data_IF_197015534031
#
_entry.id   IF_197015534031
#
_cell.length_a   1.000
_cell.length_b   1.000
_cell.length_c   1.000
_cell.angle_alpha   90.00
_cell.angle_beta   90.00
_cell.angle_gamma   90.00
#
_symmetry.space_group_name_H-M   'P 1'
#
loop_
_entity.id
_entity.type
_entity.pdbx_description
1 polymer ?
#
# COMPACT_ATOMS: atom_id res chain seq x y z
N UNK A 1 10.40 20.53 7.75
CA UNK A 1 9.40 20.03 7.11
C UNK A 1 9.00 19.70 5.83
N UNK A 2 9.35 18.95 5.30
CA UNK A 2 9.02 18.72 3.51
C UNK A 2 7.93 18.33 3.44
N UNK A 3 6.82 19.24 2.83
CA UNK A 3 5.15 19.05 2.71
C UNK A 3 5.42 18.50 1.39
N UNK A 4 5.62 17.31 1.26
CA UNK A 4 5.38 16.45 0.15
C UNK A 4 4.35 16.45 -0.34
N UNK A 5 3.77 16.56 -1.16
CA UNK A 5 1.98 16.59 -2.21
C UNK A 5 2.14 15.07 -2.12
N UNK A 6 0.64 14.68 -1.70
CA UNK A 6 0.75 12.74 -1.85
C UNK A 6 0.21 12.71 -3.16
N UNK A 7 1.05 11.58 -4.16
CA UNK A 7 1.02 11.12 -5.10
C UNK A 7 -0.37 10.90 -5.60
N UNK A 8 -0.75 10.68 -6.66
CA UNK A 8 -2.33 10.38 -7.45
C UNK A 8 -1.85 8.93 -7.55
N UNK A 9 -2.08 8.07 -6.98
CA UNK A 9 -2.60 6.73 -6.59
C UNK A 9 -3.37 5.81 -7.92
N UNK A 10 -2.86 4.91 -8.28
CA UNK A 10 -3.43 4.38 -9.47
C UNK A 10 -4.26 2.97 -8.84
N UNK A 11 -5.83 2.31 -9.06
CA UNK A 11 -5.39 0.95 -9.34
C UNK A 11 -4.99 0.10 -9.63
N UNK A 12 -4.31 0.12 -11.18
CA UNK A 12 -3.12 -0.80 -11.35
C UNK A 12 -2.43 -0.97 -10.52
N UNK A 13 -1.62 0.07 -10.05
CA UNK A 13 -0.33 0.58 -9.32
C UNK A 13 -0.63 -1.07 -7.83
N UNK A 14 -2.03 -0.42 -7.39
CA UNK A 14 -2.06 -1.26 -6.35
C UNK A 14 -2.28 -2.71 -6.97
N UNK A 15 -2.88 -2.99 -7.54
CA UNK A 15 -2.63 -4.48 -7.80
C UNK A 15 -1.84 -5.29 -8.34
N UNK A 16 -0.71 -4.08 -9.04
CA UNK A 16 0.42 -4.59 -9.44
C UNK A 16 1.33 -5.01 -8.00
N UNK A 17 1.43 -4.07 -6.77
CA UNK A 17 1.69 -4.54 -5.78
C UNK A 17 1.74 -5.51 -4.77
N UNK A 18 -0.04 -5.65 -4.76
CA UNK A 18 -0.67 -6.35 -3.99
C UNK A 18 -0.52 -7.93 -4.36
N UNK A 19 -0.31 -7.87 -6.26
CA UNK A 19 0.35 -9.50 -6.38
C UNK A 19 2.01 -9.43 -6.23
N UNK A 20 2.85 -9.02 -6.15
CA UNK A 20 4.51 -8.61 -5.77
C UNK A 20 4.88 -8.79 -4.01
N UNK A 21 3.67 -7.86 -3.36
CA UNK A 21 4.13 -7.91 -1.75
C UNK A 21 2.68 -8.34 -1.09
N UNK A 22 2.44 -9.49 -1.42
CA UNK A 22 0.94 -10.40 -0.76
C UNK A 22 0.96 -10.42 0.23
N UNK A 23 -0.34 -9.98 0.84
CA UNK A 23 -0.32 -10.61 2.55
C UNK A 23 -0.55 -12.14 2.64
N UNK A 24 0.29 -12.50 3.06
CA UNK A 24 0.78 -13.44 2.92
C UNK A 24 1.48 -13.86 4.03
N UNK A 25 0.96 -15.24 5.21
CA UNK A 25 1.34 -15.89 6.34
C UNK A 25 3.08 -16.33 5.85
N UNK A 26 4.51 -16.26 6.10
CA UNK A 26 5.23 -16.34 6.03
C UNK A 26 5.71 -17.71 6.42
N UNK A 27 6.54 -19.16 5.86
CA UNK A 27 6.77 -20.38 6.32
C UNK A 27 7.66 -20.44 7.59
N UNK A 28 7.11 -21.18 8.05
CA UNK A 28 8.10 -21.32 9.78
C UNK A 28 9.63 -21.46 9.14
N UNK A 29 10.00 -22.17 7.98
CA UNK A 29 11.56 -21.81 7.62
C UNK A 29 11.97 -20.30 7.72
N UNK A 30 11.43 -19.43 7.24
CA UNK A 30 11.49 -17.95 7.01
C UNK A 30 12.24 -17.42 7.67
N UNK A 31 13.61 -16.76 7.28
CA UNK A 31 14.56 -15.92 8.36
C UNK A 31 13.46 -14.53 9.13
N UNK A 32 13.47 -14.26 10.09
CA UNK A 32 12.92 -13.94 10.81
C UNK A 32 13.02 -12.39 9.81
N UNK A 33 13.97 -11.96 9.75
CA UNK A 33 14.84 -10.82 8.85
C UNK A 33 14.14 -10.60 7.06
N UNK A 34 13.80 -11.70 6.67
CA UNK A 34 12.87 -11.52 5.57
C UNK A 34 11.48 -11.35 6.01
N UNK A 35 10.88 -11.38 7.06
CA UNK A 35 9.75 -11.44 7.65
C UNK A 35 9.75 -10.08 7.78
N UNK A 36 10.38 -9.83 7.95
CA UNK A 36 10.30 -8.45 8.99
C UNK A 36 10.26 -7.19 7.18
N UNK A 37 11.14 -7.69 6.46
CA UNK A 37 11.70 -6.98 5.10
C UNK A 37 10.30 -6.83 4.47
N UNK A 38 9.66 -7.83 4.27
CA UNK A 38 8.55 -8.52 3.86
C UNK A 38 6.84 -7.51 4.61
N UNK A 39 7.12 -7.82 5.73
CA UNK A 39 6.41 -6.95 6.21
C UNK A 39 6.43 -5.69 5.94
N UNK A 40 6.89 -4.78 6.03
CA UNK A 40 7.60 -3.65 5.66
C UNK A 40 7.16 -3.08 4.35
N UNK A 41 7.82 -4.03 3.61
CA UNK A 41 7.16 -3.62 2.27
C UNK A 41 5.32 -3.57 1.87
N UNK A 42 4.74 -4.84 2.86
CA UNK A 42 3.29 -4.79 3.06
C UNK A 42 2.47 -3.58 3.49
N UNK A 43 3.33 -3.25 4.37
CA UNK A 43 2.74 -1.61 5.52
C UNK A 43 3.05 -0.76 4.44
N UNK A 44 3.30 -0.59 3.53
CA UNK A 44 3.47 0.20 2.76
C UNK A 44 2.47 0.26 1.31
N UNK A 45 2.36 -0.69 0.88
CA UNK A 45 1.02 -1.19 -0.13
C UNK A 45 -0.18 -0.73 0.61
N UNK A 46 -0.11 -1.01 1.94
CA UNK A 46 -1.41 -0.73 2.52
C UNK A 46 -1.61 0.51 3.05
N UNK A 47 -0.51 1.10 3.61
CA UNK A 47 -0.88 2.97 3.28
C UNK A 47 -1.15 3.27 1.64
N UNK A 48 -0.51 2.93 0.98
CA UNK A 48 -1.18 3.42 -0.71
C UNK A 48 -2.37 2.92 -0.78
N UNK A 49 -2.68 1.86 -0.33
CA UNK A 49 -4.04 1.57 -0.27
C UNK A 49 -5.34 2.02 0.24
N UNK A 50 -4.90 2.55 1.28
CA UNK A 50 -5.34 3.45 2.28
C UNK A 50 -5.49 5.42 1.94
N UNK A 51 -4.47 5.68 0.77
CA UNK A 51 -4.68 7.07 0.48
C UNK A 51 -5.18 6.89 -0.99
N UNK A 52 -5.46 5.95 -1.92
CA UNK A 52 -6.15 5.84 -2.79
C UNK A 52 -7.40 5.67 -2.71
N UNK A 53 -7.77 5.40 -1.07
CA UNK A 53 -9.40 4.92 -0.81
C UNK A 53 -9.68 6.50 -0.75
N UNK A 54 -8.93 7.57 0.46
CA UNK A 54 -9.42 8.60 0.64
C UNK A 54 -9.61 9.36 -0.49
N UNK A 55 -8.71 9.64 -1.57
CA UNK A 55 -8.71 10.15 -3.26
C UNK A 55 -9.66 9.77 -3.63
N UNK A 56 -10.03 8.79 -4.08
CA UNK A 56 -11.79 7.89 -4.02
C UNK A 56 -12.81 8.86 -3.15
N UNK A 57 -12.71 8.94 -2.37
CA UNK A 57 -13.64 9.49 -1.36
C UNK A 57 -13.84 11.09 -1.48
N UNK A 58 -12.36 12.00 -1.54
CA UNK A 58 -12.41 13.04 -1.67
C UNK A 58 -13.07 13.27 -3.29
N UNK A 59 -12.94 12.75 -4.15
CA UNK A 59 -13.55 13.03 -5.28
C UNK A 59 -14.50 12.96 -5.60
N UNK A 60 -15.77 11.92 -4.78
CA UNK A 60 -16.92 11.82 -4.69
C UNK A 60 -17.59 13.13 -4.22
N UNK A 61 -17.16 13.33 -2.69
CA UNK A 61 -17.44 14.48 -2.13
C UNK A 61 -17.50 15.62 -3.15
N UNK A 62 -16.35 16.01 -3.91
CA UNK A 62 -16.29 16.97 -4.59
C UNK A 62 -17.07 17.35 -5.82
N UNK A 63 -18.29 15.89 -6.00
CA UNK A 63 -18.91 15.74 -7.21
C UNK A 63 -20.26 16.42 -6.76
N UNK A 64 -20.75 16.46 -5.37
CA UNK A 64 -21.57 16.75 -4.67
C UNK A 64 -22.15 18.37 -3.96
#
# INVERSE_FOLDING_TARGET
MIKAKKPAISADLLEYLDHYFPNACPDISTPDRHVWAAVGQRNVVDHLKSLHQSQLKEALAAKN
#
